data_IF_142746038464
#
_entry.id   IF_142746038464
#
_cell.length_a   1.000
_cell.length_b   1.000
_cell.length_c   1.000
_cell.angle_alpha   90.00
_cell.angle_beta   90.00
_cell.angle_gamma   90.00
#
_symmetry.space_group_name_H-M   'P 1'
#
loop_
_entity.id
_entity.type
_entity.pdbx_description
1 polymer ?
#
# COMPACT_ATOMS: atom_id res chain seq x y z
N UNK A 1 -9.10 37.55 -2.70
CA UNK A 1 -8.94 36.88 -3.77
C UNK A 1 -8.23 35.54 -4.14
N UNK A 2 -8.40 34.59 -3.20
CA UNK A 2 -7.58 33.63 -3.40
C UNK A 2 -8.34 32.71 -4.87
N UNK A 3 -7.14 32.86 -5.47
CA UNK A 3 -7.31 31.77 -7.32
C UNK A 3 -7.32 30.56 -6.70
N UNK A 4 -8.67 29.70 -6.31
CA UNK A 4 -8.68 28.21 -6.15
C UNK A 4 -8.13 27.82 -7.21
N UNK A 5 -7.01 27.20 -6.93
CA UNK A 5 -6.39 26.39 -8.43
C UNK A 5 -7.16 25.17 -8.46
N UNK A 6 -8.04 24.94 -9.75
CA UNK A 6 -9.02 24.16 -9.95
C UNK A 6 -7.98 22.87 -10.63
N UNK A 7 -8.10 21.94 -9.99
CA UNK A 7 -7.17 20.63 -10.72
C UNK A 7 -8.19 20.16 -11.99
N UNK A 8 -7.51 19.58 -12.68
CA UNK A 8 -8.30 18.61 -14.00
C UNK A 8 -9.39 17.89 -13.66
N UNK A 9 -9.10 17.65 -12.46
CA UNK A 9 -10.44 16.42 -11.81
C UNK A 9 -11.69 16.97 -11.14
N UNK A 10 -11.14 18.81 -11.35
CA UNK A 10 -12.11 19.74 -10.38
C UNK A 10 -11.91 19.50 -8.75
N UNK A 11 -10.98 19.27 -8.19
CA UNK A 11 -10.55 18.74 -6.66
C UNK A 11 -10.48 20.59 -6.47
N UNK A 12 -11.11 21.01 -5.25
CA UNK A 12 -11.04 22.35 -4.72
C UNK A 12 -10.62 22.37 -3.72
N UNK A 13 -9.35 23.10 -3.77
CA UNK A 13 -8.28 23.47 -2.66
C UNK A 13 -8.76 23.98 -1.88
N UNK A 14 -9.52 24.46 -0.51
CA UNK A 14 -9.82 24.94 0.20
C UNK A 14 -9.06 24.84 1.81
N UNK A 15 -8.22 25.84 2.24
CA UNK A 15 -7.16 26.32 3.40
C UNK A 15 -7.43 25.99 4.55
N UNK A 16 -8.69 26.17 4.70
CA UNK A 16 -8.95 26.91 6.27
C UNK A 16 -9.39 25.72 7.32
N UNK A 17 -10.36 24.49 6.56
CA UNK A 17 -11.07 23.90 7.65
C UNK A 17 -11.93 22.63 6.89
N UNK A 18 -11.31 21.60 6.92
CA UNK A 18 -12.26 20.29 6.74
C UNK A 18 -13.60 20.49 7.02
N UNK A 19 -14.38 20.62 6.13
CA UNK A 19 -16.14 20.44 6.63
C UNK A 19 -16.70 19.05 7.37
N UNK A 20 -15.36 18.17 7.44
CA UNK A 20 -15.75 16.83 8.49
C UNK A 20 -14.99 16.44 8.73
N UNK A 21 -14.88 15.40 9.62
CA UNK A 21 -13.82 14.44 10.37
C UNK A 21 -13.61 13.32 9.48
N UNK A 22 -12.68 12.98 8.90
CA UNK A 22 -11.74 11.99 8.10
C UNK A 22 -12.36 10.21 9.10
N UNK A 23 -12.74 10.26 9.88
CA UNK A 23 -12.76 9.12 11.37
C UNK A 23 -14.09 8.59 10.64
N UNK A 24 -15.37 9.92 10.36
CA UNK A 24 -16.20 9.45 10.27
C UNK A 24 -17.13 9.33 8.47
N UNK A 25 -15.91 9.24 7.76
CA UNK A 25 -16.21 9.32 6.24
C UNK A 25 -16.19 8.22 5.65
N UNK A 26 -17.09 7.53 5.12
CA UNK A 26 -17.13 6.24 4.04
C UNK A 26 -15.91 5.66 3.59
N UNK A 27 -15.48 4.58 3.80
CA UNK A 27 -14.03 4.22 3.04
C UNK A 27 -14.57 3.54 1.58
N UNK A 28 -16.14 3.53 1.39
CA UNK A 28 -16.75 2.90 0.63
C UNK A 28 -17.36 4.39 -0.46
N UNK A 29 -16.94 4.02 -2.00
CA UNK A 29 -17.92 5.17 -2.34
C UNK A 29 -19.21 5.11 -2.19
N UNK A 30 -19.41 6.33 -1.95
CA UNK A 30 -21.18 7.08 -1.96
C UNK A 30 -21.85 7.47 -2.94
N UNK A 31 -23.22 7.58 -3.53
CA UNK A 31 -23.70 8.35 -4.41
C UNK A 31 -23.03 9.56 -4.12
N UNK A 32 -23.12 10.09 -3.38
CA UNK A 32 -22.17 11.28 -3.00
C UNK A 32 -20.99 11.31 -3.86
N UNK A 33 -20.20 10.78 -3.25
CA UNK A 33 -19.17 10.83 -3.83
C UNK A 33 -19.20 11.19 -5.78
N UNK A 34 -20.06 10.33 -6.00
CA UNK A 34 -20.42 10.13 -7.85
C UNK A 34 -20.57 11.17 -8.55
N UNK A 35 -21.51 11.83 -7.89
CA UNK A 35 -22.67 13.28 -8.13
C UNK A 35 -21.68 14.44 -7.73
N UNK A 36 -20.87 14.21 -6.91
CA UNK A 36 -20.23 15.49 -6.44
C UNK A 36 -19.40 16.29 -7.16
N UNK A 37 -19.51 17.34 -7.76
CA UNK A 37 -19.13 18.04 -8.40
C UNK A 37 -17.66 19.11 -7.91
N UNK A 38 -17.41 18.97 -7.15
CA UNK A 38 -16.08 19.24 -6.04
C UNK A 38 -16.16 18.52 -5.05
N UNK A 39 -14.98 18.13 -4.06
CA UNK A 39 -15.14 17.63 -2.84
C UNK A 39 -13.72 18.00 -2.53
N UNK A 40 -13.96 18.46 -1.15
CA UNK A 40 -12.75 18.98 -0.26
C UNK A 40 -11.33 18.38 -0.26
N UNK A 41 -10.23 18.89 -1.08
CA UNK A 41 -8.96 18.23 -0.72
C UNK A 41 -8.21 19.24 -0.33
N UNK A 42 -7.15 19.10 0.28
CA UNK A 42 -5.89 19.30 0.62
C UNK A 42 -4.28 18.94 0.19
N UNK A 43 -3.73 19.03 -0.49
CA UNK A 43 -2.63 19.41 -1.18
C UNK A 43 -1.64 17.97 0.34
N UNK A 44 -0.74 17.51 -0.55
CA UNK A 44 0.02 17.01 0.76
C UNK A 44 0.87 18.26 0.37
N UNK A 45 1.35 18.14 1.92
CA UNK A 45 2.60 19.38 2.35
C UNK A 45 4.05 18.91 1.55
N UNK A 46 4.69 19.49 0.21
CA UNK A 46 5.51 19.05 -0.03
C UNK A 46 7.16 19.93 0.40
N UNK A 47 6.94 20.55 1.63
CA UNK A 47 7.86 21.19 1.94
C UNK A 47 7.66 21.42 3.57
N UNK A 48 7.45 21.66 4.67
CA UNK A 48 7.64 21.73 6.26
C UNK A 48 7.00 20.56 6.53
N UNK A 49 6.03 21.15 8.48
CA UNK A 49 5.54 19.94 8.97
C UNK A 49 4.04 20.45 8.67
N UNK A 50 3.45 19.00 9.07
CA UNK A 50 2.13 19.31 8.97
C UNK A 50 1.52 20.04 10.77
N UNK A 51 0.40 20.68 11.15
CA UNK A 51 -0.07 21.21 12.21
C UNK A 51 0.31 20.80 13.12
N UNK A 52 -0.55 18.50 12.81
CA UNK A 52 -0.42 18.17 14.14
C UNK A 52 -1.39 16.76 13.06
N UNK A 53 -0.98 15.51 14.13
CA UNK A 53 -1.51 14.08 13.51
C UNK A 53 -2.65 13.84 13.06
N UNK A 54 -3.78 14.47 13.11
CA UNK A 54 -5.17 15.12 12.52
C UNK A 54 -4.94 15.46 11.60
N UNK A 55 -4.41 16.75 11.01
CA UNK A 55 -4.19 16.93 10.00
C UNK A 55 -3.37 16.29 8.67
N UNK A 56 -2.11 15.28 9.08
CA UNK A 56 -1.56 14.57 8.46
C UNK A 56 -2.44 13.69 7.97
N UNK A 57 -3.16 12.79 9.15
CA UNK A 57 -4.33 11.96 8.75
C UNK A 57 -5.54 12.22 7.53
N UNK A 58 -6.06 13.39 8.06
CA UNK A 58 -7.07 13.73 6.81
C UNK A 58 -6.67 14.21 5.21
N UNK A 59 -5.38 15.02 5.55
CA UNK A 59 -4.59 14.93 3.87
C UNK A 59 -4.57 13.60 3.94
N UNK A 60 -3.53 12.68 4.10
CA UNK A 60 -3.20 11.46 3.70
C UNK A 60 -4.92 10.52 3.25
N UNK A 61 -5.65 10.02 4.29
CA UNK A 61 -6.85 9.68 3.61
C UNK A 61 -7.29 10.32 2.68
N UNK A 62 -8.38 11.71 2.63
CA UNK A 62 -9.04 12.61 1.29
C UNK A 62 -8.12 12.26 0.28
N UNK A 63 -6.67 12.41 0.50
CA UNK A 63 -5.97 12.33 -1.01
C UNK A 63 -6.41 10.71 -1.52
N UNK A 64 -5.69 9.99 -0.50
CA UNK A 64 -6.24 8.15 -1.22
C UNK A 64 -7.33 7.91 -1.29
N UNK A 65 -8.38 8.21 -0.72
CA UNK A 65 -9.43 8.12 -0.96
C UNK A 65 -9.67 8.68 -2.18
N UNK A 66 -9.74 9.62 -3.35
CA UNK A 66 -9.43 10.31 -4.00
C UNK A 66 -9.29 9.63 -5.51
N UNK A 67 -7.70 9.02 -4.82
CA UNK A 67 -7.27 7.75 -6.41
C UNK A 67 -7.81 6.80 -6.40
N UNK A 68 -8.57 6.11 -6.00
CA UNK A 68 -9.83 5.52 -6.24
C UNK A 68 -11.24 5.69 -6.65
N UNK A 69 -11.46 6.83 -5.84
CA UNK A 69 -12.74 7.19 -6.30
C UNK A 69 -13.06 8.33 -8.08
N UNK A 70 -11.89 9.25 -7.75
CA UNK A 70 -11.94 9.90 -9.26
C UNK A 70 -11.94 9.01 -10.32
N UNK A 71 -11.15 7.84 -10.65
CA UNK A 71 -11.55 7.03 -11.85
C UNK A 71 -12.88 6.29 -12.26
N UNK A 72 -13.32 6.10 -11.02
CA UNK A 72 -14.88 5.32 -10.88
C UNK A 72 -15.90 7.14 -11.42
N UNK A 73 -15.39 7.65 -10.32
CA UNK A 73 -16.74 9.12 -10.60
C UNK A 73 -16.67 9.43 -12.24
N UNK A 74 -15.53 10.15 -13.12
CA UNK A 74 -15.17 9.94 -13.96
C UNK A 74 -15.89 8.96 -15.18
N UNK A 75 -15.13 8.03 -15.17
CA UNK A 75 -16.13 6.94 -15.75
C UNK A 75 -17.43 7.21 -15.83
N UNK A 76 -18.14 7.10 -14.66
CA UNK A 76 -20.21 6.87 -14.85
C UNK A 76 -20.33 8.28 -15.48
N UNK A 77 -19.47 9.53 -15.49
CA UNK A 77 -20.05 10.59 -15.60
C UNK A 77 -19.45 10.69 -17.12
N UNK A 78 -18.44 9.82 -17.84
CA UNK A 78 -18.60 10.26 -19.10
C UNK A 78 -19.47 9.01 -20.03
N UNK A 79 -19.85 7.82 -18.99
CA UNK A 79 -21.00 7.07 -19.44
C UNK A 79 -22.25 7.94 -19.93
N UNK A 80 -22.81 8.31 -18.62
CA UNK A 80 -23.82 9.54 -18.74
C UNK A 80 -23.58 10.56 -19.92
N UNK A 81 -22.58 11.06 -20.56
CA UNK A 81 -22.28 12.23 -21.38
C UNK A 81 -22.60 11.48 -22.64
N UNK A 82 -21.93 9.95 -22.65
CA UNK A 82 -22.20 9.29 -23.86
C UNK A 82 -23.76 8.68 -24.36
N UNK A 83 -24.81 9.32 -23.70
CA UNK A 83 -25.68 8.84 -23.59
C UNK A 83 -25.97 7.56 -23.47
N UNK A 84 -25.35 7.26 -22.48
CA UNK A 84 -25.43 5.47 -21.68
C UNK A 84 -25.15 4.55 -23.18
N UNK A 85 -24.71 4.75 -24.24
CA UNK A 85 -24.59 3.91 -25.13
C UNK A 85 -23.99 2.69 -24.52
N UNK A 86 -24.66 1.20 -25.06
CA UNK A 86 -23.58 0.03 -25.08
C UNK A 86 -22.47 0.38 -26.02
N UNK A 87 -21.71 1.07 -26.23
CA UNK A 87 -20.56 1.41 -26.82
C UNK A 87 -19.06 2.64 -26.38
N UNK A 88 -19.92 2.29 -24.77
CA UNK A 88 -19.14 3.12 -24.17
C UNK A 88 -17.32 2.43 -23.55
N UNK A 89 -16.35 3.34 -24.14
CA UNK A 89 -15.06 2.98 -23.84
C UNK A 89 -14.67 3.64 -22.90
N UNK A 90 -13.71 3.31 -21.70
CA UNK A 90 -13.02 3.91 -20.76
C UNK A 90 -11.61 3.24 -20.60
N UNK A 91 -10.56 3.99 -20.29
CA UNK A 91 -9.42 3.57 -19.50
C UNK A 91 -9.60 2.88 -18.16
N UNK A 92 -10.55 3.52 -17.51
CA UNK A 92 -10.83 3.45 -15.90
C UNK A 92 -11.59 3.03 -15.78
N UNK A 93 -12.99 2.66 -16.39
CA UNK A 93 -14.08 1.90 -15.67
C UNK A 93 -14.41 1.03 -17.20
N UNK A 94 -14.98 -0.10 -16.76
CA UNK A 94 -15.20 -1.09 -17.23
C UNK A 94 -16.84 -1.22 -17.10
N UNK A 95 -17.87 -1.41 -18.40
CA UNK A 95 -19.07 -1.94 -17.93
C UNK A 95 -19.64 -3.44 -18.70
N UNK A 96 -20.37 -4.05 -17.86
CA UNK A 96 -21.21 -4.88 -17.94
C UNK A 96 -22.45 -4.35 -18.30
N UNK A 97 -23.40 -4.37 -19.01
CA UNK A 97 -24.88 -5.03 -19.11
C UNK A 97 -25.45 -6.09 -19.10
N UNK A 98 -26.80 -6.01 -19.41
CA UNK A 98 -28.03 -6.74 -19.26
C UNK A 98 -27.63 -7.70 -18.21
N UNK A 99 -27.43 -7.21 -16.77
CA UNK A 99 -27.04 -7.73 -15.79
C UNK A 99 -28.33 -8.23 -14.79
N UNK A 100 -28.31 -9.47 -14.54
CA UNK A 100 -29.53 -9.88 -13.63
C UNK A 100 -28.93 -10.89 -12.44
N UNK A 101 -29.69 -10.37 -11.59
CA UNK A 101 -29.61 -10.87 -9.97
C UNK A 101 -30.35 -12.64 -10.22
N UNK A 102 -29.40 -13.40 -10.07
CA UNK A 102 -30.30 -15.19 -10.35
C UNK A 102 -30.42 -15.51 -8.81
N UNK A 103 -29.79 -15.21 -8.08
CA UNK A 103 -30.52 -15.51 -6.29
C UNK A 103 -29.34 -15.29 -5.58
N UNK A 104 -29.37 -15.95 -4.12
CA UNK A 104 -28.27 -15.72 -3.37
C UNK A 104 -27.52 -17.20 -2.87
N UNK A 105 -26.23 -17.32 -3.02
CA UNK A 105 -25.65 -18.24 -1.87
C UNK A 105 -24.88 -17.77 -0.59
N UNK A 106 -25.30 -18.58 0.24
CA UNK A 106 -24.66 -18.88 1.76
C UNK A 106 -23.27 -19.25 1.57
N UNK A 107 -22.33 -18.50 1.65
CA UNK A 107 -21.03 -18.71 1.70
C UNK A 107 -20.55 -18.71 3.60
N UNK A 108 -19.22 -18.96 3.15
CA UNK A 108 -18.51 -19.02 5.02
C UNK A 108 -18.39 -17.43 5.50
N UNK A 109 -18.28 -16.48 4.43
CA UNK A 109 -18.14 -15.20 4.81
C UNK A 109 -19.00 -14.28 4.94
N UNK A 110 -20.10 -14.89 4.60
CA UNK A 110 -21.42 -14.31 4.80
C UNK A 110 -22.81 -14.84 3.17
N UNK A 111 -23.23 -14.11 2.47
CA UNK A 111 -24.34 -13.63 1.59
C UNK A 111 -23.81 -13.30 0.50
N UNK A 112 -23.72 -14.27 -0.01
CA UNK A 112 -23.17 -13.85 -1.99
C UNK A 112 -24.50 -13.76 -2.82
N UNK A 113 -24.42 -12.60 -4.02
CA UNK A 113 -25.41 -12.00 -4.75
C UNK A 113 -24.90 -13.37 -5.91
N UNK A 114 -25.28 -14.11 -7.10
CA UNK A 114 -25.12 -14.87 -7.89
C UNK A 114 -25.40 -13.92 -9.14
N UNK A 115 -24.68 -12.94 -10.18
CA UNK A 115 -24.62 -12.08 -11.27
C UNK A 115 -24.85 -13.30 -12.69
N UNK A 116 -26.13 -12.81 -13.42
CA UNK A 116 -25.70 -13.05 -14.63
C UNK A 116 -25.38 -11.86 -15.76
N UNK A 117 -24.29 -11.31 -16.70
CA UNK A 117 -24.33 -10.30 -17.41
C UNK A 117 -24.46 -11.33 -18.62
N UNK A 118 -24.52 -9.51 -19.83
CA UNK A 118 -24.12 -10.41 -21.33
C UNK A 118 -22.68 -10.36 -21.61
N UNK A 119 -22.43 -11.52 -21.92
CA UNK A 119 -21.01 -11.69 -22.66
C UNK A 119 -20.64 -11.42 -24.02
N UNK A 120 -21.77 -11.36 -25.07
CA UNK A 120 -21.18 -11.48 -26.27
C UNK A 120 -20.48 -10.44 -26.96
N UNK A 121 -19.94 -9.04 -26.17
CA UNK A 121 -19.00 -8.55 -26.78
C UNK A 121 -17.80 -8.35 -26.26
N UNK A 122 -18.00 -9.45 -25.17
CA UNK A 122 -16.88 -10.17 -24.16
C UNK A 122 -15.70 -11.33 -24.38
N UNK A 123 -16.50 -11.91 -26.01
CA UNK A 123 -15.83 -13.09 -26.48
C UNK A 123 -14.08 -12.87 -26.58
N UNK A 124 -13.92 -11.86 -26.64
CA UNK A 124 -12.12 -11.69 -26.83
C UNK A 124 -11.50 -12.05 -25.23
N UNK A 125 -12.06 -11.55 -24.40
CA UNK A 125 -11.69 -11.51 -23.18
C UNK A 125 -10.80 -13.05 -22.70
N UNK A 126 -9.44 -13.66 -22.66
CA UNK A 126 -9.17 -14.37 -21.91
C UNK A 126 -9.58 -14.52 -20.34
N UNK A 127 -10.25 -14.84 -20.11
CA UNK A 127 -10.76 -15.12 -18.54
C UNK A 127 -9.79 -15.50 -17.98
N UNK A 128 -8.98 -16.19 -18.08
CA UNK A 128 -8.16 -17.17 -17.39
C UNK A 128 -7.05 -16.01 -16.55
N UNK A 129 -6.59 -15.46 -17.59
CA UNK A 129 -5.37 -14.12 -17.48
C UNK A 129 -5.91 -12.83 -17.06
N UNK A 130 -6.78 -12.51 -17.22
CA UNK A 130 -7.76 -11.30 -17.21
C UNK A 130 -7.55 -10.75 -15.96
N UNK A 131 -7.17 -9.49 -15.50
CA UNK A 131 -7.08 -8.57 -14.63
C UNK A 131 -8.60 -8.06 -14.34
N UNK A 132 -10.07 -8.34 -14.96
CA UNK A 132 -11.54 -8.20 -14.78
C UNK A 132 -12.12 -9.34 -13.70
N UNK A 133 -12.51 -8.11 -13.04
CA UNK A 133 -13.58 -9.02 -11.84
C UNK A 133 -12.56 -10.17 -11.28
N UNK A 134 -11.50 -9.33 -10.68
CA UNK A 134 -10.68 -10.31 -9.70
C UNK A 134 -11.25 -10.39 -8.18
N UNK A 135 -11.22 -11.36 -7.58
CA UNK A 135 -11.87 -11.31 -6.33
C UNK A 135 -10.90 -9.81 -5.53
N UNK A 136 -12.39 -9.72 -4.66
CA UNK A 136 -11.69 -7.96 -3.73
C UNK A 136 -12.21 -6.92 -4.61
N UNK A 137 -12.51 -7.17 -6.17
CA UNK A 137 -12.61 -5.46 -7.20
C UNK A 137 -13.90 -5.31 -6.95
N UNK A 138 -13.88 -3.64 -6.58
CA UNK A 138 -15.33 -3.20 -6.68
C UNK A 138 -15.92 -2.76 -7.63
N UNK A 139 -16.76 -3.30 -7.02
CA UNK A 139 -18.16 -2.95 -8.78
C UNK A 139 -19.20 -2.26 -8.48
N UNK A 140 -19.93 -1.26 -8.67
CA UNK A 140 -21.48 -1.05 -8.44
C UNK A 140 -22.46 -0.89 -9.81
N UNK A 141 -23.68 -1.21 -9.01
CA UNK A 141 -24.81 -2.00 -10.02
C UNK A 141 -26.21 -0.44 -10.05
N UNK A 142 -26.26 -0.50 -10.87
CA UNK A 142 -27.79 0.64 -11.16
C UNK A 142 -27.95 -0.10 -12.11
N UNK A 143 -29.61 0.44 -11.91
CA UNK A 143 -30.88 0.24 -13.27
C UNK A 143 -31.25 1.65 -13.53
N UNK A 144 -30.89 2.62 -13.24
CA UNK A 144 -31.64 3.59 -13.15
C UNK A 144 -30.23 4.93 -13.98
N UNK A 145 -29.36 4.40 -14.92
CA UNK A 145 -28.62 4.97 -15.17
C UNK A 145 -27.58 5.74 -14.12
N UNK A 146 -27.07 5.15 -13.13
CA UNK A 146 -26.69 5.47 -11.46
C UNK A 146 -27.25 6.80 -11.05
N UNK A 147 -28.79 6.86 -11.00
CA UNK A 147 -29.07 7.97 -9.73
C UNK A 147 -29.38 7.12 -8.66
N UNK A 148 -29.83 6.04 -8.31
CA UNK A 148 -29.27 4.52 -7.25
C UNK A 148 -28.11 3.78 -7.66
N UNK A 149 -27.55 3.51 -6.44
CA UNK A 149 -26.40 2.34 -6.85
C UNK A 149 -26.25 1.62 -5.44
N UNK A 150 -26.34 0.09 -6.23
CA UNK A 150 -25.95 -0.83 -4.88
C UNK A 150 -24.04 -1.01 -5.11
N UNK A 151 -23.40 -1.01 -3.60
CA UNK A 151 -22.20 -0.81 -4.04
C UNK A 151 -21.54 -2.54 -3.70
N UNK A 152 -20.69 -3.36 -4.33
CA UNK A 152 -20.41 -4.98 -3.95
C UNK A 152 -18.86 -5.50 -4.81
N UNK A 153 -18.31 -6.25 -3.91
CA UNK A 153 -17.36 -6.46 -4.00
C UNK A 153 -17.01 -8.36 -4.32
N UNK A 154 -16.40 -8.65 -5.91
CA UNK A 154 -16.11 -9.78 -6.11
C UNK A 154 -16.06 -10.55 -4.91
N UNK A 155 -17.01 -11.87 -4.60
CA UNK A 155 -16.35 -12.49 -3.51
C UNK A 155 -16.12 -13.89 -4.11
N UNK A 156 -15.92 -14.58 -5.36
CA UNK A 156 -15.91 -15.54 -5.66
C UNK A 156 -15.73 -15.47 -7.57
N UNK A 157 -14.56 -15.98 -8.18
CA UNK A 157 -14.11 -15.74 -9.28
C UNK A 157 -13.92 -16.89 -10.05
N UNK A 158 -14.65 -17.72 -10.69
CA UNK A 158 -14.41 -18.62 -11.74
C UNK A 158 -13.88 -18.30 -13.23
N UNK A 159 -13.22 -18.86 -13.96
CA UNK A 159 -12.80 -18.20 -14.96
C UNK A 159 -13.97 -19.23 -16.23
N UNK A 160 -14.54 -20.21 -15.69
CA UNK A 160 -15.16 -21.22 -15.97
C UNK A 160 -16.82 -20.56 -16.28
N UNK A 161 -17.50 -20.42 -15.01
CA UNK A 161 -18.58 -19.64 -14.92
C UNK A 161 -18.56 -18.09 -15.11
N UNK A 162 -17.34 -17.20 -15.67
CA UNK A 162 -16.99 -16.22 -16.27
C UNK A 162 -17.46 -16.16 -17.90
N UNK A 163 -16.86 -17.29 -18.42
CA UNK A 163 -17.46 -16.84 -20.05
C UNK A 163 -18.94 -16.87 -20.32
N UNK A 164 -19.12 -17.45 -18.95
CA UNK A 164 -20.95 -17.79 -19.40
C UNK A 164 -21.53 -16.92 -19.00
N UNK A 165 -20.79 -15.55 -18.14
CA UNK A 165 -21.54 -14.27 -17.41
C UNK A 165 -21.96 -14.25 -16.21
N UNK A 166 -21.42 -15.55 -15.54
CA UNK A 166 -21.68 -15.33 -14.26
C UNK A 166 -20.63 -15.52 -13.66
N UNK A 167 -21.05 -14.35 -12.10
CA UNK A 167 -20.16 -14.06 -11.24
C UNK A 167 -21.00 -13.75 -9.29
N UNK A 168 -20.05 -14.15 -8.71
CA UNK A 168 -20.49 -13.48 -7.05
C UNK A 168 -20.26 -12.78 -6.74
N UNK A 169 -20.66 -11.78 -6.24
CA UNK A 169 -20.68 -10.07 -5.46
C UNK A 169 -20.83 -10.25 -4.24
N UNK A 170 -20.12 -10.04 -3.33
CA UNK A 170 -20.55 -9.44 -2.18
C UNK A 170 -21.52 -8.40 -1.57
N UNK A 171 -22.58 -7.88 -1.74
CA UNK A 171 -23.09 -6.30 -1.76
C UNK A 171 -22.77 -5.38 -0.37
N UNK A 172 -21.72 -4.51 -0.25
CA UNK A 172 -21.48 -3.56 0.72
C UNK A 172 -22.25 -2.87 1.01
N UNK A 173 -23.26 -2.19 0.03
CA UNK A 173 -24.20 -1.10 0.46
C UNK A 173 -24.98 -0.78 -0.58
N UNK A 174 -26.38 -0.50 -0.56
CA UNK A 174 -27.54 -0.25 -1.52
C UNK A 174 -28.41 -1.47 -1.37
N UNK A 175 -28.52 -2.72 -0.08
CA UNK A 175 -28.94 -3.92 -0.97
C UNK A 175 -30.12 -3.90 -0.82
N UNK A 176 -31.22 -3.13 -0.25
CA UNK A 176 -32.43 -2.57 -0.40
C UNK A 176 -32.83 -2.24 -2.21
N UNK A 177 -31.63 -1.72 -2.81
CA UNK A 177 -31.70 -1.74 -4.44
C UNK A 177 -31.70 -3.03 -4.97
N UNK A 178 -31.11 -3.96 -4.68
CA UNK A 178 -30.76 -5.48 -4.85
C UNK A 178 -31.94 -6.50 -4.46
N UNK A 179 -32.61 -6.20 -2.97
CA UNK A 179 -33.71 -6.85 -2.18
C UNK A 179 -34.91 -6.59 -3.23
N UNK A 180 -35.31 -4.68 -3.45
CA UNK A 180 -36.12 -4.46 -4.16
C UNK A 180 -36.06 -4.62 -5.98
N UNK A 181 -35.24 -5.13 -6.50
CA UNK A 181 -35.62 -5.62 -7.49
C UNK A 181 -36.11 -6.86 -7.81
N UNK A 182 -36.70 -7.15 -8.85
CA UNK A 182 -37.67 -8.18 -9.68
C UNK A 182 -36.72 -8.92 -11.37
N UNK A 183 -37.23 -10.29 -11.50
CA UNK A 183 -35.99 -10.75 -12.61
C UNK A 183 -36.09 -10.26 -13.28
N UNK A 184 -36.86 -9.45 -13.62
CA UNK A 184 -37.11 -8.75 -15.03
C UNK A 184 -36.48 -7.32 -15.22
N UNK A 185 -35.51 -6.80 -13.71
CA UNK A 185 -34.87 -5.83 -13.96
C UNK A 185 -33.64 -5.79 -14.39
N UNK A 186 -33.36 -5.01 -15.33
CA UNK A 186 -31.85 -5.22 -15.89
C UNK A 186 -30.59 -3.83 -15.09
N UNK A 187 -29.84 -4.17 -15.02
CA UNK A 187 -28.71 -3.86 -14.33
C UNK A 187 -27.47 -3.62 -15.47
N UNK A 188 -26.81 -2.99 -14.90
CA UNK A 188 -25.43 -1.97 -15.84
C UNK A 188 -24.52 -2.19 -14.33
N UNK A 189 -23.50 -2.96 -14.76
CA UNK A 189 -22.78 -3.18 -13.76
C UNK A 189 -21.16 -2.39 -14.02
N UNK A 190 -20.72 -1.36 -13.44
CA UNK A 190 -19.76 -0.91 -13.87
C UNK A 190 -18.31 -1.13 -12.62
N UNK A 191 -16.74 -1.66 -13.12
CA UNK A 191 -15.96 -2.31 -12.57
C UNK A 191 -14.91 -0.98 -12.81
N UNK A 192 -14.27 -0.90 -11.76
CA UNK A 192 -13.32 0.55 -11.13
C UNK A 192 -12.25 -0.29 -11.73
N UNK A 193 -10.89 0.20 -12.83
CA UNK A 193 -8.99 -0.22 -12.78
C UNK A 193 -8.57 -0.50 -11.79
N UNK A 194 -8.87 0.43 -10.68
CA UNK A 194 -8.70 1.07 -9.74
C UNK A 194 -9.11 0.01 -8.48
N UNK A 195 -7.79 -1.38 -8.29
CA UNK A 195 -8.25 -2.08 -7.00
C UNK A 195 -8.31 -1.22 -5.51
N UNK A 196 -9.88 -1.39 -5.15
CA UNK A 196 -10.44 -0.85 -3.87
C UNK A 196 -9.93 -1.52 -2.99
N UNK A 197 -9.90 -2.86 -2.94
CA UNK A 197 -9.20 -3.38 -1.90
C UNK A 197 -8.06 -3.20 -0.66
N UNK A 198 -6.93 -2.90 -1.71
CA UNK A 198 -6.00 -1.81 -1.29
C UNK A 198 -5.45 -1.03 -0.69
N UNK A 199 -6.89 0.24 -1.11
CA UNK A 199 -7.22 1.21 -0.13
C UNK A 199 -7.89 1.14 0.47
N UNK A 200 -9.00 0.67 0.80
CA UNK A 200 -9.86 0.27 1.97
C UNK A 200 -9.31 -0.28 3.16
N UNK A 201 -8.26 -1.12 3.19
CA UNK A 201 -7.59 -1.27 4.47
C UNK A 201 -6.80 -0.11 5.04
N UNK A 202 -6.40 0.31 4.21
CA UNK A 202 -5.52 1.56 4.41
C UNK A 202 -6.03 2.70 5.31
N UNK A 203 -7.04 2.57 4.72
CA UNK A 203 -8.10 4.05 4.77
C UNK A 203 -8.73 3.56 6.62
N UNK A 204 -9.28 1.83 6.53
CA UNK A 204 -9.95 2.09 7.79
C UNK A 204 -8.72 2.24 9.18
N UNK A 205 -7.47 1.35 8.56
CA UNK A 205 -6.11 1.80 9.69
C UNK A 205 -6.40 3.30 9.79
N UNK A 206 -5.98 4.44 8.81
CA UNK A 206 -6.08 5.79 9.18
C UNK A 206 -7.68 6.31 9.97
N UNK A 207 -8.76 5.86 9.88
CA UNK A 207 -9.53 6.16 11.09
C UNK A 207 -9.20 5.81 12.14
N UNK A 208 -8.58 4.78 12.06
CA UNK A 208 -8.34 3.87 13.65
C UNK A 208 -7.14 4.41 14.17
N UNK A 209 -5.96 4.36 13.84
CA UNK A 209 -4.52 5.02 14.37
C UNK A 209 -4.62 6.57 14.98
N UNK A 210 -4.36 6.31 16.21
CA UNK A 210 -3.96 7.43 17.02
C UNK A 210 -2.75 7.83 17.37
N UNK A 211 -1.64 6.72 16.85
CA UNK A 211 -0.67 6.44 17.41
C UNK A 211 0.55 5.91 16.20
N UNK A 212 1.21 7.31 15.62
CA UNK A 212 1.48 7.42 14.22
C UNK A 212 3.53 6.95 14.50
N UNK A 213 3.91 5.61 14.48
CA UNK A 213 5.34 6.20 14.41
C UNK A 213 5.86 7.04 13.95
N UNK A 214 7.09 7.82 14.83
CA UNK A 214 7.66 8.68 14.23
C UNK A 214 7.16 9.76 13.76
N UNK A 215 6.65 10.12 14.30
CA UNK A 215 5.37 11.60 14.00
C UNK A 215 6.00 12.79 14.39
N UNK A 216 7.17 13.00 15.19
CA UNK A 216 7.90 13.97 15.33
C UNK A 216 8.96 14.04 13.92
N UNK A 217 9.18 12.82 13.65
CA UNK A 217 9.27 13.17 12.59
C UNK A 217 8.97 13.07 10.86
N UNK A 218 7.66 12.46 10.82
CA UNK A 218 6.92 12.26 9.62
C UNK A 218 5.93 13.48 9.65
N UNK A 219 5.36 14.14 10.77
CA UNK A 219 4.58 15.17 11.17
C UNK A 219 5.14 16.17 10.72
N UNK A 220 5.83 16.61 12.23
CA UNK A 220 6.65 17.63 13.00
C UNK A 220 7.95 18.10 11.62
N UNK A 221 8.82 17.30 11.03
CA UNK A 221 9.61 16.89 10.16
C UNK A 221 10.85 17.63 11.59
N UNK A 222 10.78 17.00 12.22
CA UNK A 222 12.10 17.34 13.10
C UNK A 222 13.20 16.19 12.84
N UNK A 223 14.07 17.04 12.74
CA UNK A 223 15.92 16.39 12.24
C UNK A 223 16.83 16.08 12.85
N UNK A 224 16.20 16.00 14.01
CA UNK A 224 17.43 15.34 14.88
C UNK A 224 16.59 14.08 15.26
N UNK A 225 17.04 13.11 14.90
CA UNK A 225 17.03 11.37 15.31
C UNK A 225 17.78 11.10 16.17
N UNK A 226 17.12 10.52 16.88
CA UNK A 226 17.68 9.40 17.99
C UNK A 226 18.61 8.48 17.65
N UNK A 227 19.24 7.42 18.67
CA UNK A 227 19.89 6.50 18.00
C UNK A 227 18.25 4.92 18.61
N UNK A 228 18.51 4.13 17.82
CA UNK A 228 17.48 3.06 18.22
C UNK A 228 17.78 2.70 19.69
N UNK A 229 16.54 2.25 19.98
CA UNK A 229 16.56 1.84 21.71
C UNK A 229 17.30 0.22 21.68
N UNK A 230 17.31 -0.88 20.71
CA UNK A 230 18.72 -1.71 20.43
C UNK A 230 19.78 -1.54 20.67
N UNK A 231 19.60 -0.24 20.53
CA UNK A 231 21.83 0.76 20.47
C UNK A 231 22.08 0.53 22.14
N UNK A 232 21.03 1.41 22.75
CA UNK A 232 20.92 2.19 24.25
C UNK A 232 21.09 1.16 25.06
N UNK A 233 20.29 -0.31 25.09
CA UNK A 233 20.59 -1.59 25.87
C UNK A 233 22.09 -1.92 25.84
N UNK A 234 22.47 -1.63 24.92
CA UNK A 234 24.00 -2.24 24.78
C UNK A 234 24.93 -1.19 25.74
N UNK A 235 24.57 0.06 25.71
CA UNK A 235 25.52 1.05 26.38
C UNK A 235 26.68 1.25 27.29
N UNK A 236 26.38 -0.33 27.88
CA UNK A 236 26.77 -0.39 29.58
C UNK A 236 28.34 -1.17 29.17
N UNK A 237 28.84 -2.14 27.96
CA UNK A 237 29.86 -2.69 27.96
C UNK A 237 29.45 -3.24 26.70
N UNK A 238 29.18 -3.10 25.47
CA UNK A 238 28.76 -3.64 24.38
C UNK A 238 29.98 -3.37 22.99
N UNK A 239 30.92 -3.93 21.91
CA UNK A 239 31.39 -3.56 21.35
C UNK A 239 30.10 -4.25 20.06
N UNK A 240 30.29 -3.25 19.30
CA UNK A 240 29.48 -3.64 17.57
C UNK A 240 30.18 -4.15 16.85
N UNK A 241 30.09 -5.05 15.99
CA UNK A 241 30.48 -6.14 15.00
C UNK A 241 30.07 -5.02 13.56
N UNK A 242 31.52 -4.98 13.15
CA UNK A 242 31.10 -4.10 12.06
C UNK A 242 31.59 -5.13 10.83
N UNK A 243 32.34 -6.33 11.18
CA UNK A 243 32.99 -7.61 10.38
C UNK A 243 32.01 -7.36 8.64
N UNK A 244 30.97 -7.67 8.63
CA UNK A 244 30.17 -7.82 7.32
C UNK A 244 30.87 -6.42 6.49
N UNK A 245 30.74 -5.49 6.95
CA UNK A 245 31.65 -4.19 5.85
C UNK A 245 33.15 -4.02 6.12
N UNK A 246 33.65 -4.95 6.35
CA UNK A 246 34.93 -4.88 5.95
C UNK A 246 35.55 -5.40 5.12
N UNK A 247 36.27 -4.89 3.94
CA UNK A 247 36.73 -5.57 2.44
C UNK A 247 37.95 -6.79 3.02
N UNK A 248 38.05 -7.06 3.51
CA UNK A 248 38.58 -8.63 3.51
C UNK A 248 38.01 -9.56 4.91
N UNK A 249 36.73 -9.17 5.40
CA UNK A 249 35.99 -9.47 6.45
C UNK A 249 36.96 -9.55 7.75
N UNK A 250 37.36 -8.86 7.93
CA UNK A 250 38.39 -8.92 9.43
C UNK A 250 36.93 -8.98 10.24
N UNK A 251 37.75 -9.13 12.18
CA UNK A 251 36.85 -8.64 12.55
C UNK A 251 36.89 -7.51 13.37
N UNK A 252 36.07 -6.16 13.35
CA UNK A 252 36.33 -5.31 13.60
C UNK A 252 34.89 -4.81 14.99
N UNK A 253 35.22 -4.77 15.96
CA UNK A 253 34.58 -4.08 16.89
C UNK A 253 34.72 -2.42 17.31
N UNK A 254 33.90 -2.18 17.43
CA UNK A 254 33.73 -0.73 18.09
C UNK A 254 32.55 -0.54 19.46
N UNK A 255 33.65 -0.23 20.19
CA UNK A 255 32.85 0.38 21.18
C UNK A 255 31.88 2.17 21.22
N UNK A 256 30.99 2.07 21.07
CA UNK A 256 29.88 2.76 20.59
C UNK A 256 29.89 3.11 19.40
N UNK A 257 28.52 3.97 18.89
CA UNK A 257 28.52 4.07 17.46
C UNK A 257 29.06 5.67 16.70
N UNK A 258 29.95 6.10 17.68
CA UNK A 258 30.24 7.46 17.01
C UNK A 258 30.83 7.40 15.72
N UNK A 259 30.21 8.32 14.66
CA UNK A 259 30.68 8.46 13.59
C UNK A 259 32.17 8.14 13.39
N UNK A 260 32.67 9.14 14.17
CA UNK A 260 34.29 9.56 14.01
C UNK A 260 34.86 8.13 13.92
N UNK A 261 34.36 6.92 15.13
CA UNK A 261 35.24 6.02 15.18
C UNK A 261 34.81 4.59 14.27
N UNK A 262 33.99 5.08 12.85
CA UNK A 262 33.81 4.42 11.95
C UNK A 262 35.32 3.87 11.38
N UNK A 263 35.96 2.76 10.37
CA UNK A 263 36.89 2.80 9.83
C UNK A 263 36.73 3.38 8.50
N UNK A 264 37.45 3.87 7.71
CA UNK A 264 37.96 4.60 6.55
C UNK A 264 37.55 3.85 5.10
N UNK A 265 36.84 4.38 4.07
CA UNK A 265 36.62 3.86 2.96
C UNK A 265 36.72 3.09 2.60
N UNK A 266 38.13 3.00 2.11
CA UNK A 266 39.34 1.79 1.77
C UNK A 266 39.26 0.71 2.67
N UNK A 267 39.26 0.64 4.22
CA UNK A 267 39.22 -0.60 4.80
C UNK A 267 38.13 -1.40 4.41
N UNK A 268 36.90 -0.75 4.12
CA UNK A 268 35.63 -1.45 3.88
C UNK A 268 35.41 -1.74 2.74
N UNK A 269 34.01 -2.75 2.22
CA UNK A 269 33.40 -2.97 1.01
C UNK A 269 32.69 -1.96 0.41
N UNK A 270 32.65 -0.77 1.11
CA UNK A 270 31.76 0.47 0.64
C UNK A 270 32.43 1.66 0.82
N UNK A 271 32.32 2.19 -0.73
CA UNK A 271 32.28 3.81 -1.12
C UNK A 271 32.12 4.78 0.11
N UNK A 272 32.46 5.53 -0.05
CA UNK A 272 32.46 6.70 0.87
C UNK A 272 31.26 7.06 0.93
N UNK A 273 30.23 7.23 -0.13
CA UNK A 273 28.37 7.68 0.15
C UNK A 273 27.96 6.27 0.88
N UNK A 274 28.22 5.13 0.25
CA UNK A 274 27.69 4.02 1.03
C UNK A 274 27.91 3.45 1.90
N UNK A 275 29.04 4.08 2.67
CA UNK A 275 30.24 3.65 4.07
C UNK A 275 28.75 5.08 4.95
N UNK A 276 28.95 6.10 4.25
CA UNK A 276 28.01 6.84 4.93
C UNK A 276 26.37 6.46 5.26
N UNK A 277 25.57 5.86 4.01
CA UNK A 277 24.45 5.56 4.25
C UNK A 277 24.40 4.48 5.01
N UNK A 278 25.23 3.36 5.39
CA UNK A 278 25.21 2.13 6.01
C UNK A 278 25.52 3.10 7.69
N UNK A 279 26.51 3.75 7.88
CA UNK A 279 26.38 4.30 9.08
C UNK A 279 25.38 4.96 9.46
N UNK A 280 24.62 6.05 8.90
CA UNK A 280 23.37 6.30 8.77
C UNK A 280 22.25 5.41 9.32
N UNK A 281 22.03 4.75 8.68
CA UNK A 281 21.37 3.31 9.36
C UNK A 281 21.55 2.98 9.53
N UNK A 282 22.30 2.59 10.66
CA UNK A 282 22.93 1.72 11.49
C UNK A 282 23.04 2.76 13.01
N UNK A 283 22.85 3.86 12.88
CA UNK A 283 23.40 4.55 14.30
C UNK A 283 21.86 4.87 14.32
N UNK A 284 21.02 5.66 13.45
CA UNK A 284 19.89 6.51 13.33
C UNK A 284 18.54 5.68 13.62
N UNK A 285 17.43 6.11 14.54
CA UNK A 285 16.42 4.98 14.44
C UNK A 285 15.73 5.45 13.40
N UNK A 286 15.85 6.03 12.60
CA UNK A 286 15.15 6.57 10.99
C UNK A 286 16.65 7.20 10.17
N UNK A 287 16.48 6.57 8.93
CA UNK A 287 17.06 6.83 8.10
C UNK A 287 17.15 6.97 6.82
N UNK A 288 16.81 8.00 5.50
CA UNK A 288 17.12 7.77 4.32
C UNK A 288 17.97 7.27 3.38
N UNK A 289 18.35 6.50 2.43
CA UNK A 289 19.26 6.50 1.68
C UNK A 289 18.42 6.34 0.58
N UNK A 290 18.96 7.59 0.00
CA UNK A 290 18.48 7.72 -2.20
C UNK A 290 19.92 7.91 -2.67
N UNK A 291 19.72 7.13 -3.43
CA UNK A 291 20.55 6.82 -4.38
C UNK A 291 20.30 6.67 -6.11
N UNK A 292 20.88 6.98 -7.09
CA UNK A 292 20.35 6.86 -8.34
C UNK A 292 20.11 5.33 -8.73
N UNK A 293 19.80 4.74 -9.75
CA UNK A 293 20.23 3.55 -10.47
C UNK A 293 21.29 3.14 -10.56
N UNK A 294 21.69 1.71 -9.87
CA UNK A 294 22.98 0.99 -10.25
C UNK A 294 23.97 1.58 -9.32
N UNK A 295 23.36 2.49 -8.44
CA UNK A 295 23.74 2.97 -6.94
C UNK A 295 24.96 2.36 -5.82
N UNK A 296 23.95 0.58 -6.01
CA UNK A 296 24.14 -0.61 -5.09
C UNK A 296 23.31 -0.31 -3.35
N UNK A 297 22.62 0.47 -3.58
CA UNK A 297 21.30 0.75 -2.39
C UNK A 297 21.15 -0.76 -2.00
N UNK A 298 21.06 -1.98 -2.94
CA UNK A 298 20.22 -3.58 -2.95
C UNK A 298 21.60 -4.21 -1.65
N UNK A 299 23.10 -3.13 -2.24
CA UNK A 299 24.41 -3.94 -1.46
C UNK A 299 24.47 -3.61 0.00
N UNK A 300 23.91 -2.12 0.27
CA UNK A 300 24.12 -1.49 1.11
C UNK A 300 22.99 -1.95 2.32
N UNK A 301 21.71 -2.53 1.71
CA UNK A 301 20.91 -2.87 2.54
C UNK A 301 20.87 -4.38 2.78
N UNK A 302 21.86 -5.02 1.93
CA UNK A 302 22.07 -6.30 2.12
C UNK A 302 23.22 -6.00 3.81
N UNK A 303 24.36 -5.04 3.55
CA UNK A 303 25.27 -4.95 4.47
C UNK A 303 24.85 -4.76 5.94
N UNK A 304 23.55 -4.12 5.78
CA UNK A 304 22.81 -3.58 7.57
C UNK A 304 22.20 -4.29 7.80
N UNK A 305 21.98 -5.10 6.59
CA UNK A 305 21.21 -6.30 7.85
C UNK A 305 21.79 -7.16 8.09
N UNK A 306 22.60 -7.54 7.28
CA UNK A 306 24.23 -8.63 7.19
C UNK A 306 24.73 -8.20 9.20
N UNK A 307 24.72 -7.16 9.23
CA UNK A 307 25.32 -5.86 10.29
C UNK A 307 24.69 -6.49 11.45
N UNK A 308 23.33 -5.60 11.88
CA UNK A 308 21.72 -6.11 12.29
C UNK A 308 22.07 -7.56 12.87
N UNK A 309 22.14 -8.31 11.97
CA UNK A 309 21.72 -9.59 12.86
C UNK A 309 23.02 -10.17 13.48
N UNK A 310 24.39 -10.05 12.54
CA UNK A 310 25.09 -10.80 13.46
C UNK A 310 25.59 -9.78 15.13
N UNK A 311 24.60 -8.99 15.19
CA UNK A 311 24.91 -7.95 16.45
C UNK A 311 23.57 -8.47 16.77
N UNK A 312 22.50 -9.14 16.88
CA UNK A 312 21.46 -9.08 17.20
C UNK A 312 22.49 -10.07 19.01
N UNK A 313 21.71 -9.44 20.34
CA UNK A 313 21.98 -10.44 21.13
C UNK A 313 20.82 -11.26 21.31
N UNK A 314 21.14 -12.60 21.75
CA UNK A 314 20.25 -13.60 21.90
C UNK A 314 20.57 -13.52 23.78
N UNK A 315 19.31 -12.31 24.29
CA UNK A 315 19.13 -12.45 25.57
C UNK A 315 18.36 -13.82 26.10
N UNK A 316 18.99 -14.51 26.53
CA UNK A 316 18.61 -15.75 26.77
C UNK A 316 17.28 -15.81 27.92
N UNK A 317 17.00 -14.63 28.36
CA UNK A 317 15.84 -14.23 29.01
C UNK A 317 14.70 -13.26 28.69
N UNK A 318 14.93 -13.07 27.30
CA UNK A 318 13.81 -12.29 26.69
C UNK A 318 13.42 -12.97 25.55
N UNK A 319 12.10 -13.45 26.21
CA UNK A 319 11.01 -13.85 25.33
C UNK A 319 10.45 -13.01 23.73
N UNK A 320 11.11 -11.83 23.74
CA UNK A 320 10.80 -11.11 22.64
C UNK A 320 11.75 -11.51 21.70
N UNK A 321 11.46 -12.16 20.33
CA UNK A 321 11.90 -12.46 19.26
C UNK A 321 12.07 -10.87 18.92
N UNK A 322 13.40 -9.77 18.10
CA UNK A 322 13.25 -8.81 17.19
C UNK A 322 12.85 -9.03 15.66
N UNK A 323 11.81 -9.42 15.12
CA UNK A 323 12.34 -10.00 13.74
C UNK A 323 12.19 -8.94 13.06
N UNK A 324 12.75 -9.11 11.55
CA UNK A 324 13.15 -7.82 11.12
C UNK A 324 12.18 -7.66 10.08
N UNK A 325 11.23 -6.80 9.69
CA UNK A 325 10.30 -6.56 8.54
C UNK A 325 10.85 -6.25 7.23
N UNK A 326 10.96 -6.85 6.38
CA UNK A 326 11.23 -6.39 5.15
C UNK A 326 9.90 -5.68 4.06
N UNK A 327 9.73 -4.74 3.25
CA UNK A 327 8.46 -4.36 2.97
C UNK A 327 9.15 -3.56 1.50
N UNK A 328 8.63 -3.86 0.20
CA UNK A 328 8.88 -3.72 -0.90
C UNK A 328 7.69 -3.40 -1.63
N UNK A 329 8.09 -2.62 -2.84
CA UNK A 329 6.75 -1.77 -3.19
C UNK A 329 6.54 -3.49 -4.83
N UNK A 330 7.02 -4.03 -4.86
CA UNK A 330 7.05 -5.37 -5.68
C UNK A 330 7.87 -6.26 -5.69
N UNK A 331 7.54 -7.35 -5.45
CA UNK A 331 7.59 -8.51 -5.66
C UNK A 331 9.35 -8.91 -5.78
N UNK A 332 9.11 -8.62 -7.23
CA UNK A 332 10.30 -9.09 -7.62
C UNK A 332 11.74 -7.98 -6.67
N UNK A 333 11.41 -7.13 -6.58
CA UNK A 333 12.29 -6.48 -5.47
C UNK A 333 12.68 -6.54 -4.00
N UNK A 334 10.78 -7.60 -3.84
CA UNK A 334 11.55 -8.16 -2.98
C UNK A 334 12.37 -9.64 -2.79
N UNK A 335 12.01 -10.56 -3.55
CA UNK A 335 12.60 -11.63 -3.86
C UNK A 335 14.10 -11.57 -4.10
N UNK A 336 14.71 -10.51 -5.10
CA UNK A 336 16.27 -10.29 -5.21
C UNK A 336 16.92 -10.22 -3.64
N UNK A 337 16.01 -8.92 -3.14
CA UNK A 337 17.16 -8.79 -1.47
C UNK A 337 16.70 -10.19 -0.49
N UNK A 338 15.73 -10.73 -0.47
CA UNK A 338 15.07 -11.96 0.31
C UNK A 338 16.36 -13.04 -0.26
N UNK A 339 17.02 -13.14 -1.85
CA UNK A 339 17.91 -14.06 -2.00
C UNK A 339 19.16 -13.56 -1.53
N UNK A 340 19.84 -11.90 -1.33
CA UNK A 340 20.50 -12.00 -0.83
C UNK A 340 20.64 -11.91 0.54
N UNK A 341 19.74 -11.86 0.82
CA UNK A 341 19.81 -12.36 2.66
C UNK A 341 20.09 -14.02 3.44
N UNK A 342 19.53 -14.66 2.38
CA UNK A 342 19.84 -16.12 2.29
C UNK A 342 21.34 -16.23 2.27
N UNK A 343 22.08 -15.79 1.56
CA UNK A 343 23.49 -15.84 1.58
C UNK A 343 23.62 -15.90 3.02
N UNK A 344 23.69 -14.95 3.94
CA UNK A 344 24.43 -14.98 5.57
C UNK A 344 23.03 -15.32 6.47
N UNK A 345 22.03 -15.61 6.44
CA UNK A 345 20.95 -15.56 7.10
C UNK A 345 20.57 -17.56 7.02
N UNK A 346 20.33 -18.34 7.78
CA UNK A 346 19.87 -19.63 7.58
C UNK A 346 18.57 -19.40 9.39
N UNK A 347 18.10 -18.53 9.29
CA UNK A 347 16.99 -18.57 10.28
C UNK A 347 15.62 -18.48 9.17
N UNK A 348 14.56 -19.01 10.15
CA UNK A 348 13.00 -18.81 9.10
C UNK A 348 12.86 -17.45 8.81
N UNK A 349 12.62 -17.01 7.24
CA UNK A 349 12.39 -16.25 6.73
C UNK A 349 10.49 -16.35 6.06
N UNK A 350 9.90 -15.78 6.41
CA UNK A 350 8.36 -15.61 6.54
C UNK A 350 8.42 -14.59 4.97
N UNK A 351 7.70 -15.29 4.19
CA UNK A 351 7.26 -14.50 2.78
C UNK A 351 5.76 -14.71 2.81
N UNK A 352 4.78 -13.51 3.17
CA UNK A 352 3.88 -13.66 3.22
C UNK A 352 3.37 -13.13 1.17
N UNK A 353 2.89 -14.09 0.81
CA UNK A 353 2.04 -14.41 -0.60
C UNK A 353 3.19 -14.89 -1.66
N UNK A 354 4.00 -15.85 -2.00
CA UNK A 354 4.87 -16.37 -2.87
C UNK A 354 4.45 -17.27 -4.25
N UNK A 355 4.94 -17.15 -4.89
CA UNK A 355 4.78 -18.09 -6.47
C UNK A 355 6.09 -18.66 -6.61
N UNK A 356 6.97 -18.70 -5.60
CA UNK A 356 8.58 -18.51 -6.39
C UNK A 356 9.35 -19.95 -5.79
N UNK A 357 9.36 -21.33 -6.01
CA UNK A 357 10.58 -21.77 -5.97
C UNK A 357 10.94 -21.95 -4.95
N UNK A 358 12.03 -21.44 -4.71
CA UNK A 358 13.14 -21.24 -3.72
C UNK A 358 12.31 -20.53 -2.11
N UNK A 359 11.41 -19.64 -2.50
CA UNK A 359 11.13 -19.26 -1.00
C UNK A 359 9.47 -20.14 -0.41
N UNK A 360 9.40 -21.28 -1.10
CA UNK A 360 8.11 -22.04 -1.32
C UNK A 360 7.60 -23.05 -0.16
N UNK A 361 9.03 -22.88 1.19
CA UNK A 361 9.21 -23.74 2.21
C UNK A 361 8.79 -22.45 3.01
N UNK A 362 8.40 -22.98 4.57
CA UNK A 362 7.57 -21.83 5.62
C UNK A 362 6.20 -20.58 5.19
N UNK A 363 5.47 -21.08 5.77
CA UNK A 363 4.30 -20.70 5.76
C UNK A 363 3.77 -20.63 7.32
N UNK A 364 3.71 -19.82 7.98
CA UNK A 364 2.88 -19.66 8.95
C UNK A 364 2.46 -18.16 9.36
N UNK A 365 1.27 -17.83 9.42
CA UNK A 365 0.80 -16.80 9.18
C UNK A 365 0.90 -16.30 10.87
N UNK A 366 1.78 -15.20 11.00
CA UNK A 366 0.66 -13.93 11.54
C UNK A 366 1.01 -12.59 11.26
N UNK A 367 -0.05 -11.65 11.36
CA UNK A 367 0.30 -10.10 11.06
C UNK A 367 1.09 -9.75 12.46
N UNK A 368 2.20 -8.79 12.31
CA UNK A 368 2.81 -7.73 12.88
C UNK A 368 3.43 -6.71 11.52
N UNK A 369 2.47 -5.09 12.14
CA UNK A 369 3.68 -4.14 11.10
C UNK A 369 4.61 -3.71 11.58
N UNK A 370 5.80 -3.23 11.06
CA UNK A 370 6.83 -2.21 11.05
C UNK A 370 6.90 -1.53 10.23
N UNK A 371 6.83 -0.50 10.06
CA UNK A 371 6.31 0.57 9.28
C UNK A 371 7.60 1.39 9.18
N UNK A 372 8.92 1.31 8.58
CA UNK A 372 10.06 2.29 8.85
C UNK A 372 9.51 3.06 6.89
N UNK A 373 9.11 4.16 7.20
CA UNK A 373 9.38 5.09 5.99
C UNK A 373 10.63 6.33 6.42
N UNK A 374 11.33 6.07 5.48
CA UNK A 374 12.64 7.05 4.99
C UNK A 374 11.70 8.27 5.33
N UNK A 375 12.85 9.03 6.26
CA UNK A 375 13.06 10.58 6.09
C UNK A 375 14.35 11.52 6.55
N UNK A 376 15.50 11.70 5.62
CA UNK A 376 17.31 12.15 5.59
C UNK A 376 18.29 11.23 4.94
N UNK A 377 18.31 12.34 3.54
CA UNK A 377 19.55 11.68 2.64
C UNK A 377 21.19 11.93 2.68
N UNK A 378 21.97 11.12 2.87
CA UNK A 378 23.09 11.26 2.32
C UNK A 378 22.54 10.59 0.69
N UNK A 379 23.02 11.43 -0.77
CA UNK A 379 23.16 10.67 -2.01
C UNK A 379 24.01 9.67 -1.89
N UNK A 380 24.10 8.49 -2.19
CA UNK A 380 25.13 7.63 -2.79
C UNK A 380 24.94 7.98 -4.12
N UNK A 381 26.45 8.29 -4.26
CA UNK A 381 27.37 8.71 -5.61
C UNK A 381 27.54 7.71 -6.29
N UNK A 382 27.55 7.77 -7.74
CA UNK A 382 28.34 6.98 -8.82
C UNK A 382 30.12 6.95 -8.33
N UNK A 383 30.99 5.68 -8.04
CA UNK A 383 32.23 6.06 -7.99
C UNK A 383 32.99 6.42 -8.83
#
# INVERSE_FOLDING_TARGET
MENQLRSRHRLTYVADTPPDDYRYDSVLPTIKDLHTKTTFVRPALLSGGYEDKHHYFDVQFRLLKQDFVIPLREGIQQFKQSGMTKHFNSSDLRLYYDVHILGIVTTYDGIDHVLKFDTSKLKSVKWDFSKRLIFGALVCLSKDGFQTIAMATISNRDAKALKYGHINVHVRSGLDLILNSTPDDEFVMAETVTFYEAYCHVLEGLQTMDNLPFDEHIVYCETNVEHPRYLLRQMNSIRYDLTPLMMDRSHYLISNLLRERWPPSYKMCLNDSQREAAQLALTKRLAIIQGPPGTGKTYVGLKVVETILLNRTTDPYSDCEDPILVVCYTNHALDQFLEGILDFCNDIILRTRTKHRKLSLFISCFGCVVERKIVAAPQIHVP
#
